data_IF_955312859928
#
_entry.id   IF_955312859928
#
_cell.length_a   1.000
_cell.length_b   1.000
_cell.length_c   1.000
_cell.angle_alpha   90.00
_cell.angle_beta   90.00
_cell.angle_gamma   90.00
#
_symmetry.space_group_name_H-M   'P 1'
#
loop_
_entity.id
_entity.type
_entity.pdbx_description
1 polymer ?
#
# COMPACT_ATOMS: atom_id res chain seq x y z
N UNK A 1 -24.73 44.55 -7.24
CA UNK A 1 -23.77 43.91 -5.78
C UNK A 1 -23.40 42.50 -5.88
N UNK A 2 -24.09 41.49 -6.91
CA UNK A 2 -23.81 40.20 -6.57
C UNK A 2 -22.41 39.92 -7.44
N UNK A 3 -21.57 40.50 -7.70
CA UNK A 3 -20.32 40.61 -8.13
C UNK A 3 -19.09 40.77 -7.47
N UNK A 4 -19.76 41.31 -6.37
CA UNK A 4 -19.11 41.70 -5.07
C UNK A 4 -18.87 40.01 -4.38
N UNK A 5 -20.35 39.49 -4.44
CA UNK A 5 -20.21 38.14 -3.52
C UNK A 5 -19.62 37.24 -4.11
N UNK A 6 -19.90 37.17 -5.73
CA UNK A 6 -18.91 36.13 -5.93
C UNK A 6 -17.15 36.43 -6.11
N UNK A 7 -16.94 37.10 -6.40
CA UNK A 7 -15.56 37.96 -6.23
C UNK A 7 -15.01 37.35 -4.71
N UNK A 8 -15.33 38.03 -3.61
CA UNK A 8 -15.49 37.46 -2.11
C UNK A 8 -15.26 35.87 -2.06
N UNK A 9 -16.06 35.56 -3.03
CA UNK A 9 -16.10 33.74 -2.87
C UNK A 9 -14.46 33.23 -3.63
N UNK A 10 -14.55 33.59 -4.36
CA UNK A 10 -13.68 33.29 -5.27
C UNK A 10 -12.10 33.61 -4.91
N UNK A 11 -12.24 34.67 -4.26
CA UNK A 11 -10.93 34.62 -3.06
C UNK A 11 -10.62 34.44 -1.96
N UNK A 12 -11.62 33.54 -1.11
CA UNK A 12 -11.36 33.05 -0.26
C UNK A 12 -11.16 31.51 -0.64
N UNK A 13 -11.70 31.53 -1.32
CA UNK A 13 -11.28 29.49 -2.24
C UNK A 13 -9.72 29.63 -3.40
N UNK A 14 -9.15 31.24 -3.52
CA UNK A 14 -7.91 31.23 -4.11
C UNK A 14 -6.85 30.78 -2.80
N UNK A 15 -7.21 31.87 -1.54
CA UNK A 15 -6.88 31.63 -0.52
C UNK A 15 -6.55 30.16 0.43
N UNK A 16 -7.57 29.90 0.57
CA UNK A 16 -7.94 28.95 0.81
C UNK A 16 -7.11 27.46 0.11
N UNK A 17 -6.62 27.74 -1.43
CA UNK A 17 -6.04 26.23 -1.94
C UNK A 17 -4.52 26.93 -2.27
N UNK A 18 -3.96 28.26 -2.42
CA UNK A 18 -2.42 28.63 -1.72
C UNK A 18 -2.00 27.80 -0.52
N UNK A 19 -2.78 28.44 0.78
CA UNK A 19 -2.69 27.92 1.99
C UNK A 19 -2.48 26.55 1.85
N UNK A 20 -3.11 25.35 1.61
CA UNK A 20 -2.71 24.11 1.24
C UNK A 20 -1.49 23.74 0.03
N UNK A 21 -1.62 24.40 -0.48
CA UNK A 21 -0.54 24.40 -1.53
C UNK A 21 1.21 24.67 -0.91
N UNK A 22 0.98 25.57 -0.05
CA UNK A 22 1.91 25.93 0.70
C UNK A 22 2.39 24.99 1.64
N UNK A 23 1.33 24.53 2.49
CA UNK A 23 0.83 23.04 3.57
C UNK A 23 1.96 22.17 2.77
N UNK A 24 1.24 21.51 1.61
CA UNK A 24 1.58 20.61 1.04
C UNK A 24 3.43 20.92 0.82
N UNK A 25 4.22 22.05 -0.04
CA UNK A 25 5.48 22.41 -0.04
C UNK A 25 6.11 22.22 0.76
N UNK A 26 6.10 22.34 2.39
CA UNK A 26 6.40 22.40 3.43
C UNK A 26 6.37 20.97 3.79
N UNK A 27 5.73 20.17 3.67
CA UNK A 27 5.82 18.69 3.92
C UNK A 27 6.41 17.71 2.88
N UNK A 28 6.66 18.29 2.07
CA UNK A 28 7.01 17.57 0.71
C UNK A 28 8.62 18.01 0.96
N UNK A 29 8.90 19.37 1.23
CA UNK A 29 10.36 19.59 1.51
C UNK A 29 10.73 19.19 2.93
N UNK A 30 10.28 19.03 3.89
CA UNK A 30 10.96 18.70 5.58
C UNK A 30 11.72 17.38 4.64
N UNK A 31 12.82 18.11 5.08
CA UNK A 31 13.79 16.50 5.12
C UNK A 31 13.62 15.94 6.79
N UNK A 32 13.71 14.73 7.15
CA UNK A 32 14.32 14.45 8.31
C UNK A 32 15.23 14.43 8.83
N UNK A 33 15.72 15.14 9.94
CA UNK A 33 16.74 14.84 10.45
C UNK A 33 17.35 13.96 10.46
N UNK A 34 18.43 13.89 10.09
CA UNK A 34 18.99 11.99 9.88
C UNK A 34 20.00 12.16 10.93
N UNK A 35 19.37 11.73 12.52
CA UNK A 35 20.11 11.91 13.23
C UNK A 35 20.91 9.95 13.65
N UNK A 36 19.73 9.15 12.48
CA UNK A 36 19.92 7.56 13.00
C UNK A 36 19.92 6.70 11.90
N UNK A 37 20.50 7.13 10.74
CA UNK A 37 20.57 6.39 9.06
C UNK A 37 21.83 6.40 8.59
N UNK A 38 22.01 5.19 8.14
CA UNK A 38 22.92 4.72 6.88
C UNK A 38 22.69 5.61 6.20
N UNK A 39 24.64 6.44 5.79
CA UNK A 39 24.53 7.08 4.32
C UNK A 39 24.29 5.97 3.26
N UNK A 40 24.05 7.12 2.04
CA UNK A 40 24.09 5.87 0.87
C UNK A 40 25.38 5.10 0.75
N UNK A 41 26.47 5.81 1.48
CA UNK A 41 28.40 5.52 1.12
C UNK A 41 27.94 3.98 2.31
N UNK A 42 27.88 3.99 3.63
CA UNK A 42 28.27 3.39 4.23
C UNK A 42 26.86 1.95 4.02
N UNK A 43 25.67 2.21 3.53
CA UNK A 43 24.91 1.07 2.88
C UNK A 43 25.47 0.46 1.79
N UNK A 44 26.00 1.48 0.69
CA UNK A 44 26.68 0.43 -0.37
C UNK A 44 28.20 -0.74 -0.41
N UNK A 45 28.67 -0.02 1.05
CA UNK A 45 29.82 -0.20 1.82
C UNK A 45 29.28 -1.49 2.34
N UNK A 46 27.96 -1.57 2.85
CA UNK A 46 27.35 -3.34 3.56
C UNK A 46 26.90 -4.00 2.84
N UNK A 47 26.84 -3.97 1.23
CA UNK A 47 26.77 -4.54 0.35
C UNK A 47 27.54 -5.16 -0.68
N UNK A 48 28.44 -4.11 -0.86
CA UNK A 48 29.55 -4.45 -1.21
C UNK A 48 30.32 -5.80 -0.02
N UNK A 49 30.57 -5.31 1.68
CA UNK A 49 31.70 -6.44 1.62
C UNK A 49 31.21 -7.39 1.42
N UNK A 50 32.32 -8.34 1.37
CA UNK A 50 31.83 -10.12 1.72
C UNK A 50 31.35 -10.79 2.94
N UNK A 51 30.35 -10.48 3.62
CA UNK A 51 30.10 -11.31 4.75
C UNK A 51 30.47 -12.73 5.09
N UNK A 52 31.94 -12.41 5.75
CA UNK A 52 32.38 -13.82 6.31
C UNK A 52 31.86 -14.74 6.55
N UNK A 53 31.76 -15.89 5.68
CA UNK A 53 31.41 -16.87 5.60
C UNK A 53 31.90 -17.12 6.69
N UNK A 54 30.95 -17.16 7.46
CA UNK A 54 30.58 -18.09 8.89
C UNK A 54 30.68 -20.13 8.27
N UNK A 55 31.41 -20.87 7.94
CA UNK A 55 30.98 -22.05 7.50
C UNK A 55 29.99 -22.74 8.29
N UNK A 56 28.87 -22.56 7.72
CA UNK A 56 28.05 -23.44 7.87
C UNK A 56 28.01 -24.41 7.62
N UNK A 57 27.40 -25.53 8.52
CA UNK A 57 27.95 -27.08 8.60
C UNK A 57 26.46 -27.71 7.07
N UNK A 58 27.72 -28.67 6.33
CA UNK A 58 26.67 -28.97 4.88
C UNK A 58 25.35 -29.13 5.56
N UNK A 59 24.48 -28.62 5.44
CA UNK A 59 22.67 -28.46 5.52
C UNK A 59 22.50 -29.59 5.03
N UNK A 60 21.79 -30.76 5.38
CA UNK A 60 21.42 -31.82 5.35
C UNK A 60 20.31 -31.94 4.31
N UNK A 61 20.34 -32.72 3.09
CA UNK A 61 19.72 -32.98 2.08
C UNK A 61 18.40 -32.04 2.20
N UNK A 62 18.11 -31.08 1.23
CA UNK A 62 17.22 -30.78 1.07
C UNK A 62 16.16 -31.48 0.83
N UNK A 63 14.90 -31.94 1.79
CA UNK A 63 13.70 -32.26 1.57
C UNK A 63 13.54 -31.81 0.19
N UNK A 64 12.73 -32.26 -0.42
CA UNK A 64 12.05 -32.25 -1.45
C UNK A 64 10.79 -31.18 -1.56
N UNK A 65 10.92 -30.23 -2.27
CA UNK A 65 9.95 -28.94 -2.43
C UNK A 65 8.59 -29.36 -1.95
N UNK A 66 8.05 -29.61 -0.56
CA UNK A 66 6.73 -30.09 -0.68
C UNK A 66 5.56 -29.30 -1.99
N UNK A 67 5.13 -30.05 -2.45
CA UNK A 67 4.06 -29.69 -3.76
C UNK A 67 3.67 -28.35 -3.01
N UNK A 68 4.21 -27.42 -4.01
CA UNK A 68 3.70 -25.52 -4.02
C UNK A 68 1.95 -25.93 -2.88
N UNK A 69 1.92 -25.63 -2.07
CA UNK A 69 0.20 -25.14 -0.90
C UNK A 69 -0.37 -24.51 -2.38
N UNK A 70 -1.40 -25.27 -2.92
CA UNK A 70 -2.27 -24.76 -3.75
C UNK A 70 -2.99 -23.08 -3.16
N UNK A 71 -2.92 -22.05 -4.10
CA UNK A 71 -4.08 -21.03 -3.14
C UNK A 71 -4.88 -21.96 -2.83
N UNK A 72 -5.64 -21.45 -1.71
CA UNK A 72 -6.82 -21.62 -1.13
C UNK A 72 -8.27 -21.01 -2.02
N UNK A 73 -8.51 -21.85 -3.13
CA UNK A 73 -10.02 -21.36 -4.17
C UNK A 73 -10.86 -20.13 -3.00
N UNK A 74 -11.20 -19.11 -3.62
CA UNK A 74 -12.69 -18.88 -2.49
C UNK A 74 -13.85 -19.65 -2.84
N UNK A 75 -14.50 -19.91 -1.68
CA UNK A 75 -15.99 -20.47 -2.30
C UNK A 75 -16.35 -19.78 -2.95
N UNK A 76 -17.75 -20.64 -3.93
CA UNK A 76 -18.44 -19.77 -5.40
C UNK A 76 -19.45 -18.75 -4.07
N UNK A 77 -19.72 -18.22 -4.95
CA UNK A 77 -21.10 -16.92 -4.35
C UNK A 77 -22.36 -17.49 -4.00
N UNK A 78 -22.73 -17.87 -2.85
CA UNK A 78 -24.31 -18.14 -2.32
C UNK A 78 -25.38 -17.20 -2.84
N UNK A 79 -26.90 -17.52 -3.09
CA UNK A 79 -27.84 -16.75 -2.99
C UNK A 79 -27.75 -16.52 -2.10
N UNK A 80 -28.17 -14.93 -1.70
CA UNK A 80 -28.75 -14.41 -0.42
C UNK A 80 -30.37 -14.70 -0.08
N UNK A 81 -31.26 -14.72 -0.79
CA UNK A 81 -32.26 -15.50 -0.61
C UNK A 81 -32.38 -16.97 -0.11
N UNK A 82 -31.99 -18.17 -0.65
CA UNK A 82 -32.23 -19.40 -0.02
C UNK A 82 -30.48 -19.89 0.32
N UNK A 83 -29.28 -19.46 0.16
CA UNK A 83 -28.07 -20.08 0.62
C UNK A 83 -27.67 -21.02 -0.40
N UNK A 84 -28.31 -21.03 -1.89
CA UNK A 84 -27.87 -21.97 -2.58
C UNK A 84 -26.55 -21.54 -3.62
N UNK A 85 -25.62 -22.33 -4.19
CA UNK A 85 -24.67 -22.15 -5.05
C UNK A 85 -25.58 -21.94 -6.55
N UNK A 86 -25.13 -21.01 -7.17
CA UNK A 86 -25.57 -21.32 -8.61
C UNK A 86 -26.63 -20.30 -9.20
N UNK A 87 -27.04 -19.52 -8.59
CA UNK A 87 -28.02 -18.16 -9.06
C UNK A 87 -28.08 -17.18 -7.80
N UNK A 88 -28.44 -16.11 -8.82
CA UNK A 88 -28.22 -15.16 -7.85
C UNK A 88 -29.77 -14.68 -7.53
N UNK A 89 -29.96 -13.70 -6.57
CA UNK A 89 -30.96 -13.94 -5.66
C UNK A 89 -32.93 -13.32 -7.05
N UNK A 90 -32.06 -12.79 -7.95
CA UNK A 90 -33.18 -12.56 -8.85
C UNK A 90 -33.52 -13.48 -9.35
N UNK A 91 -33.16 -14.56 -9.61
CA UNK A 91 -33.40 -15.82 -10.37
C UNK A 91 -34.14 -16.87 -9.22
N UNK A 92 -33.85 -16.67 -7.45
CA UNK A 92 -34.55 -17.50 -6.77
C UNK A 92 -35.57 -18.31 -6.88
N UNK A 93 -35.61 -19.81 -6.91
CA UNK A 93 -37.16 -20.19 -6.89
C UNK A 93 -38.12 -20.18 -5.94
N UNK A 94 -37.54 -20.03 -4.37
CA UNK A 94 -37.87 -20.22 -3.19
C UNK A 94 -37.94 -18.28 -2.44
N UNK A 95 -38.52 -17.24 -3.35
CA UNK A 95 -38.93 -16.44 -3.17
C UNK A 95 -40.13 -16.16 -3.42
#
# INVERSE_FOLDING_TARGET
MQGAILLAKENKDLRAANEKQKQKRTRSRRQIPTEEGLSVQEASQLITEPVEAIEVPPLPPRRSPSPALQPRTRAPPKCSGCGEIGHKINRCLAR
#
